data_IF_327833811860
#
_entry.id   IF_327833811860
#
_cell.length_a   1.000
_cell.length_b   1.000
_cell.length_c   1.000
_cell.angle_alpha   90.00
_cell.angle_beta   90.00
_cell.angle_gamma   90.00
#
_symmetry.space_group_name_H-M   'P 1'
#
loop_
_entity.id
_entity.type
_entity.pdbx_description
1 polymer ?
#
# COMPACT_ATOMS: atom_id res chain seq x y z
N UNK A 1 -7.78 -2.82 16.69
CA UNK A 1 -7.21 -3.34 15.80
C UNK A 1 -6.82 -4.86 16.55
N UNK A 2 -8.04 -5.66 16.04
CA UNK A 2 -7.76 -7.21 16.52
C UNK A 2 -6.97 -7.86 15.89
N UNK A 3 -6.03 -8.66 16.48
CA UNK A 3 -5.08 -9.26 15.61
C UNK A 3 -5.88 -10.29 14.62
N UNK A 4 -5.26 -10.43 12.71
CA UNK A 4 -6.23 -11.00 12.21
C UNK A 4 -5.98 -12.58 12.63
N UNK A 5 -7.10 -13.56 12.21
CA UNK A 5 -6.81 -14.96 12.68
C UNK A 5 -6.68 -15.34 11.58
N UNK A 6 -5.30 -16.59 11.38
CA UNK A 6 -5.18 -17.47 10.04
C UNK A 6 -6.09 -18.88 10.20
N UNK A 7 -5.89 -19.21 8.62
CA UNK A 7 -7.00 -20.14 8.17
C UNK A 7 -6.97 -21.61 9.07
N UNK A 8 -6.00 -21.69 10.15
CA UNK A 8 -5.57 -22.42 10.70
C UNK A 8 -6.37 -22.52 12.53
N UNK A 9 -6.71 -21.03 12.51
CA UNK A 9 -7.35 -20.47 13.71
C UNK A 9 -6.18 -19.88 14.72
N UNK A 10 -5.16 -19.75 14.23
CA UNK A 10 -3.86 -19.17 14.96
C UNK A 10 -4.35 -17.69 14.87
N UNK A 11 -3.69 -16.61 15.90
CA UNK A 11 -3.36 -15.27 14.87
C UNK A 11 -2.22 -15.22 14.25
N UNK A 12 -2.06 -14.36 13.23
CA UNK A 12 -1.24 -14.21 12.20
C UNK A 12 -0.36 -13.30 12.79
N UNK A 13 1.25 -13.43 12.83
CA UNK A 13 2.38 -12.51 13.21
C UNK A 13 2.07 -10.85 12.61
N UNK A 14 2.52 -10.11 13.50
CA UNK A 14 2.89 -9.03 12.71
C UNK A 14 3.92 -8.49 11.03
N UNK A 15 3.01 -8.01 10.62
CA UNK A 15 3.76 -8.00 9.54
C UNK A 15 5.27 -6.65 9.36
N UNK A 16 5.61 -6.50 10.77
CA UNK A 16 6.71 -5.49 10.68
C UNK A 16 7.76 -6.74 11.19
N UNK A 17 7.24 -7.54 12.22
CA UNK A 17 7.68 -8.72 12.97
C UNK A 17 8.37 -9.52 11.58
N UNK A 18 7.33 -9.77 10.87
CA UNK A 18 8.15 -10.84 9.11
C UNK A 18 8.82 -10.03 8.27
N UNK A 19 8.78 -9.00 8.55
CA UNK A 19 9.56 -7.74 7.86
C UNK A 19 10.73 -8.15 8.37
N UNK A 20 11.18 -7.92 9.54
CA UNK A 20 12.36 -7.89 10.26
C UNK A 20 13.07 -9.40 10.56
N UNK A 21 12.76 -10.02 10.30
CA UNK A 21 12.92 -11.54 10.14
C UNK A 21 13.42 -12.05 9.24
N UNK A 22 12.51 -11.88 8.18
CA UNK A 22 12.79 -12.57 6.49
C UNK A 22 13.28 -11.99 5.44
N UNK A 23 13.46 -10.95 5.83
CA UNK A 23 13.83 -9.87 4.67
C UNK A 23 14.93 -9.36 5.13
N UNK A 24 16.47 -9.71 4.02
CA UNK A 24 17.28 -8.81 4.26
C UNK A 24 17.95 -7.83 4.38
N UNK A 25 18.43 -6.52 5.87
CA UNK A 25 18.54 -5.48 5.32
C UNK A 25 19.95 -4.80 4.68
N UNK A 26 19.83 -3.95 3.77
CA UNK A 26 20.76 -4.32 3.28
C UNK A 26 21.59 -3.34 2.03
N UNK A 27 22.64 -2.63 1.85
CA UNK A 27 22.84 -2.28 0.02
C UNK A 27 23.30 -3.75 -0.63
N UNK A 28 23.30 -4.34 -1.48
CA UNK A 28 24.05 -4.82 -2.25
C UNK A 28 23.91 -4.42 -3.96
N UNK A 29 25.02 -4.01 -4.12
CA UNK A 29 25.40 -4.26 -6.02
C UNK A 29 25.12 -5.34 -7.26
N UNK A 30 24.52 -5.50 -7.74
CA UNK A 30 23.96 -6.52 -8.64
C UNK A 30 25.10 -6.32 -10.15
N UNK A 31 26.28 -7.29 -9.88
CA UNK A 31 27.10 -7.04 -11.05
C UNK A 31 26.49 -7.03 -12.59
N UNK A 32 25.41 -7.98 -12.95
CA UNK A 32 24.63 -7.93 -14.01
C UNK A 32 23.36 -6.91 -14.22
N UNK A 33 23.05 -6.66 -13.26
CA UNK A 33 21.40 -5.56 -13.45
C UNK A 33 22.09 -3.94 -12.91
N UNK A 34 21.64 -3.10 -13.86
CA UNK A 34 22.42 -1.69 -13.34
C UNK A 34 21.13 -1.68 -12.96
N UNK A 35 20.82 -0.36 -11.32
CA UNK A 35 19.39 0.17 -11.21
C UNK A 35 18.73 0.55 -12.21
N UNK A 36 18.74 0.65 -13.34
CA UNK A 36 17.65 1.02 -14.28
C UNK A 36 17.01 0.11 -14.47
N UNK A 37 17.02 -1.08 -14.50
CA UNK A 37 16.37 -2.23 -14.28
C UNK A 37 14.79 -2.36 -13.14
N UNK A 38 15.64 -1.68 -11.92
CA UNK A 38 15.36 -1.77 -10.65
C UNK A 38 13.72 -0.64 -10.95
N UNK A 39 14.13 0.56 -11.57
CA UNK A 39 14.11 2.13 -12.39
C UNK A 39 12.62 1.78 -12.79
N UNK A 40 13.04 0.66 -14.36
CA UNK A 40 11.74 0.08 -14.83
C UNK A 40 11.10 -0.31 -14.86
N UNK A 41 11.29 -1.75 -13.78
CA UNK A 41 10.16 -2.66 -13.10
C UNK A 41 9.25 -1.20 -12.43
N UNK A 42 9.80 -0.22 -11.76
CA UNK A 42 8.61 0.81 -11.01
C UNK A 42 7.95 1.25 -11.83
N UNK A 43 8.89 2.37 -12.91
CA UNK A 43 7.98 2.44 -14.69
C UNK A 43 6.85 2.01 -14.81
N UNK A 44 7.19 0.15 -15.60
CA UNK A 44 6.21 -0.59 -15.68
C UNK A 44 5.13 -0.98 -14.81
N UNK A 45 4.88 -1.05 -13.35
CA UNK A 45 4.25 -0.97 -12.75
C UNK A 45 3.37 0.05 -12.43
N UNK A 46 3.81 0.96 -12.37
CA UNK A 46 3.13 2.54 -12.30
C UNK A 46 2.02 2.70 -13.85
N UNK A 47 2.56 2.03 -14.84
CA UNK A 47 1.65 2.45 -15.88
C UNK A 47 0.29 1.22 -15.80
N UNK A 48 0.55 0.35 -15.32
CA UNK A 48 -0.69 -0.86 -14.92
C UNK A 48 -1.31 -1.04 -14.21
N UNK A 49 -0.88 -0.11 -12.86
CA UNK A 49 -1.40 -0.77 -11.55
C UNK A 49 -2.02 1.26 -11.05
N UNK A 50 -2.80 0.60 -9.87
CA UNK A 50 -2.97 1.91 -8.73
C UNK A 50 -2.18 2.52 -7.88
N UNK A 51 -1.24 3.70 -8.28
CA UNK A 51 -1.02 4.61 -7.47
C UNK A 51 -1.52 5.03 -6.15
N UNK A 52 -2.89 5.34 -6.66
CA UNK A 52 -3.87 6.47 -5.66
C UNK A 52 -3.93 5.61 -4.13
N UNK A 53 -3.63 4.06 -3.98
CA UNK A 53 -3.74 3.42 -2.74
C UNK A 53 -2.89 4.14 -1.62
N UNK A 54 -1.54 4.54 -2.89
CA UNK A 54 -0.78 5.86 -2.28
C UNK A 54 -0.57 7.21 -1.62
N UNK A 55 -1.38 7.22 -2.48
CA UNK A 55 -2.30 8.48 -2.35
C UNK A 55 -2.84 9.23 -1.33
N UNK A 56 -4.20 7.86 -1.34
CA UNK A 56 -4.86 7.66 0.04
C UNK A 56 -4.45 7.45 1.52
N UNK A 57 -3.01 7.11 1.07
CA UNK A 57 -2.21 6.53 2.85
C UNK A 57 -1.71 8.20 3.11
N UNK A 58 -0.92 9.13 1.93
CA UNK A 58 0.02 9.58 2.32
C UNK A 58 -1.00 11.32 2.25
N UNK A 59 -1.93 11.54 1.79
CA UNK A 59 -2.86 12.77 1.88
C UNK A 59 -4.28 12.92 2.78
N UNK A 60 -4.83 11.62 2.41
CA UNK A 60 -6.18 11.84 3.12
C UNK A 60 -6.26 11.34 4.58
N UNK A 61 -5.40 10.59 5.28
CA UNK A 61 -6.24 9.77 6.31
C UNK A 61 -4.28 9.66 7.40
N UNK A 62 -4.10 10.66 7.34
CA UNK A 62 -2.34 10.33 8.34
C UNK A 62 -2.74 9.79 9.59
N UNK A 63 -3.82 9.66 10.00
CA UNK A 63 -4.53 9.36 11.50
C UNK A 63 -4.39 8.41 11.81
N UNK A 64 -4.19 6.98 10.71
CA UNK A 64 -4.64 5.53 11.52
C UNK A 64 -3.74 5.07 12.91
N UNK A 65 -2.54 5.78 13.04
CA UNK A 65 -2.18 5.85 14.58
C UNK A 65 -2.49 6.09 15.54
N UNK A 66 -3.52 7.24 15.38
CA UNK A 66 -4.26 7.98 16.57
C UNK A 66 -5.36 7.25 17.06
N UNK A 67 -6.10 7.63 18.18
CA UNK A 67 -7.52 7.26 18.62
C UNK A 67 -8.54 7.25 17.37
N UNK A 68 -8.63 7.99 16.77
CA UNK A 68 -9.23 9.00 15.86
C UNK A 68 -9.13 6.98 14.83
N UNK A 69 -8.17 6.95 14.33
CA UNK A 69 -7.72 5.69 13.45
C UNK A 69 -8.67 4.36 13.89
N UNK A 70 -8.45 4.03 15.12
CA UNK A 70 -9.38 3.20 15.60
C UNK A 70 -11.04 2.42 14.96
N UNK A 71 -11.82 3.87 14.72
CA UNK A 71 -13.13 3.60 14.59
C UNK A 71 -12.98 4.04 13.39
N UNK A 72 -12.34 3.97 12.17
CA UNK A 72 -12.68 3.93 10.77
C UNK A 72 -11.74 3.05 10.77
N UNK A 73 -12.94 2.03 9.50
CA UNK A 73 -12.46 0.86 9.24
C UNK A 73 -12.10 0.56 7.96
N UNK A 74 -11.25 2.11 7.41
CA UNK A 74 -10.13 2.11 6.28
C UNK A 74 -9.27 2.03 6.68
N UNK A 75 -8.61 2.54 8.29
CA UNK A 75 -7.71 2.34 8.55
C UNK A 75 -7.48 0.85 9.11
N UNK A 76 -5.80 0.30 9.03
CA UNK A 76 -5.37 -0.98 8.82
C UNK A 76 -3.86 -0.98 9.12
N UNK A 77 -3.63 0.01 10.72
CA UNK A 77 -1.89 0.31 10.81
C UNK A 77 -1.34 -0.93 10.86
N UNK A 78 0.15 -0.69 10.82
CA UNK A 78 1.46 -1.61 10.95
C UNK A 78 1.59 -1.29 12.03
N UNK A 79 1.28 -2.54 13.28
CA UNK A 79 1.86 -2.52 14.84
C UNK A 79 3.27 -2.69 14.51
N UNK A 80 4.18 -2.12 15.39
CA UNK A 80 5.76 -2.30 15.22
C UNK A 80 5.36 -3.25 17.27
N UNK A 81 6.26 -4.72 17.01
CA UNK A 81 6.70 -4.99 18.42
C UNK A 81 7.51 -4.16 18.91
N UNK A 82 7.68 -4.17 20.59
CA UNK A 82 8.97 -3.86 21.59
C UNK A 82 9.77 -4.13 21.10
N UNK A 83 10.54 -5.32 21.02
CA UNK A 83 11.53 -6.59 20.57
C UNK A 83 12.13 -5.58 18.85
N UNK A 84 11.50 -4.68 18.78
CA UNK A 84 11.93 -3.97 16.90
C UNK A 84 13.40 -4.06 16.99
N UNK A 85 14.18 -3.98 15.82
CA UNK A 85 15.22 -3.93 15.80
C UNK A 85 15.92 -2.51 15.52
N UNK A 86 14.99 -1.60 14.74
CA UNK A 86 15.00 -0.25 14.53
C UNK A 86 14.52 0.48 15.62
N UNK A 87 12.87 0.32 15.66
CA UNK A 87 12.08 1.14 17.01
C UNK A 87 12.85 0.87 18.14
N UNK A 88 12.89 -0.15 18.52
CA UNK A 88 13.05 -0.36 19.94
C UNK A 88 13.73 0.73 20.80
N UNK A 89 14.03 1.62 20.36
CA UNK A 89 14.75 3.09 21.28
C UNK A 89 13.90 4.00 20.88
N UNK A 90 12.97 3.78 20.14
CA UNK A 90 12.02 5.22 19.60
C UNK A 90 10.80 4.54 20.29
N UNK A 91 10.03 5.78 20.80
CA UNK A 91 8.60 6.27 20.99
C UNK A 91 7.91 5.39 19.62
N UNK A 92 8.04 4.98 18.26
CA UNK A 92 7.34 4.66 17.57
C UNK A 92 6.58 2.98 17.64
N UNK A 93 5.48 2.98 18.15
CA UNK A 93 4.87 1.37 18.14
C UNK A 93 3.34 1.68 16.55
N UNK A 94 3.75 2.42 15.86
CA UNK A 94 3.05 2.21 15.17
C UNK A 94 3.21 2.78 13.51
N UNK A 95 2.52 2.38 12.56
CA UNK A 95 3.49 2.81 11.15
C UNK A 95 1.66 2.98 10.64
N UNK A 96 1.20 4.47 10.25
CA UNK A 96 0.13 4.64 9.53
C UNK A 96 -0.28 3.51 8.27
N UNK A 97 -1.32 3.32 8.12
CA UNK A 97 -1.81 2.58 6.57
C UNK A 97 -2.89 2.53 6.77
N UNK A 98 -3.69 2.40 5.25
CA UNK A 98 -4.98 2.07 4.84
C UNK A 98 -4.78 0.97 3.50
N UNK A 99 -6.61 0.87 4.15
CA UNK A 99 -6.91 -0.14 3.23
C UNK A 99 -6.96 0.28 1.55
N UNK A 100 -6.67 -0.08 0.52
CA UNK A 100 -6.53 0.04 -0.41
C UNK A 100 -8.07 0.11 -0.88
N UNK A 101 -8.29 1.23 -1.98
CA UNK A 101 -9.88 1.45 -2.61
C UNK A 101 -10.22 0.17 -3.31
N UNK A 102 -12.19 -0.28 -3.03
CA UNK A 102 -12.41 -1.42 -3.85
C UNK A 102 -13.70 -1.02 -4.02
N UNK A 103 -14.13 -1.58 -5.20
CA UNK A 103 -15.93 -1.38 -5.87
C UNK A 103 -17.12 -1.88 -4.57
N UNK A 104 -16.45 -2.43 -3.65
CA UNK A 104 -17.25 -2.29 -2.04
C UNK A 104 -17.44 -1.35 -1.10
N UNK A 105 -16.28 -0.50 -1.45
CA UNK A 105 -15.81 0.83 -0.21
C UNK A 105 -16.44 1.99 -0.88
N UNK A 106 -16.35 1.74 -2.41
CA UNK A 106 -16.96 3.34 -2.81
C UNK A 106 -18.35 2.73 -3.23
N UNK A 107 -19.22 1.83 -2.96
CA UNK A 107 -20.47 1.70 -2.91
C UNK A 107 -20.91 1.23 -4.49
N UNK A 108 -20.12 0.90 -5.23
CA UNK A 108 -20.10 0.50 -6.37
C UNK A 108 -20.90 -1.18 -6.78
N UNK A 109 -20.03 -1.88 -5.57
CA UNK A 109 -20.44 -2.99 -5.67
C UNK A 109 -21.04 -3.78 -4.14
N UNK A 110 -22.04 -5.02 -4.06
CA UNK A 110 -22.67 -4.70 -2.85
C UNK A 110 -21.45 -5.16 -1.28
N UNK A 111 -21.61 -4.67 0.08
CA UNK A 111 -20.57 -4.36 0.33
C UNK A 111 -20.28 -6.21 0.97
N UNK A 112 -20.96 -7.26 1.02
CA UNK A 112 -20.81 -8.51 1.71
C UNK A 112 -20.04 -9.25 0.73
N UNK A 113 -20.08 -8.79 -0.92
CA UNK A 113 -18.71 -9.95 -1.66
C UNK A 113 -17.32 -9.86 -1.53
N UNK A 114 -17.07 -10.74 -2.11
CA UNK A 114 -15.08 -10.40 -1.99
C UNK A 114 -14.76 -9.34 -2.42
N UNK A 115 -13.99 -8.31 -1.67
CA UNK A 115 -13.71 -7.05 -2.05
C UNK A 115 -12.65 -6.96 -3.31
N UNK A 116 -13.02 -6.75 -4.17
CA UNK A 116 -12.15 -6.20 -5.21
C UNK A 116 -11.20 -4.60 -5.77
N UNK A 117 -10.36 -5.22 -5.75
CA UNK A 117 -9.70 -3.28 -5.72
C UNK A 117 -9.43 -2.95 -6.89
N UNK A 118 -9.59 -1.58 -6.93
CA UNK A 118 -9.58 -0.73 -7.74
C UNK A 118 -8.24 -0.21 -8.40
N UNK A 119 -8.43 -0.48 -10.01
CA UNK A 119 -6.69 0.00 -10.67
C UNK A 119 -7.50 1.15 -11.51
N UNK A 120 -6.67 1.97 -11.10
CA UNK A 120 -6.77 3.43 -12.07
C UNK A 120 -5.68 3.45 -13.15
N UNK A 121 -4.91 2.56 -13.37
CA UNK A 121 -3.96 2.37 -14.68
C UNK A 121 -4.93 1.74 -15.71
N UNK A 122 -4.19 1.67 -17.26
CA UNK A 122 -4.87 0.85 -18.04
C UNK A 122 -4.27 -0.96 -17.77
N UNK A 123 -5.06 -1.59 -18.28
CA UNK A 123 -4.94 -3.07 -17.94
C UNK A 123 -3.62 -3.28 -18.97
N UNK A 124 -3.17 -2.33 -20.27
CA UNK A 124 -2.71 -2.66 -21.47
C UNK A 124 -1.46 -1.71 -20.65
N UNK A 125 0.52 -2.13 -21.55
CA UNK A 125 1.12 -1.49 -21.17
C UNK A 125 0.93 -0.34 -22.71
N UNK A 126 0.77 0.37 -22.06
CA UNK A 126 0.42 1.72 -23.56
C UNK A 126 0.84 3.32 -22.68
N UNK A 127 1.46 3.23 -21.75
CA UNK A 127 2.23 4.45 -21.43
C UNK A 127 1.47 5.19 -20.76
N UNK A 128 0.42 4.77 -20.25
CA UNK A 128 -0.88 5.94 -19.65
C UNK A 128 -0.42 6.60 -18.16
N UNK A 129 1.01 6.03 -17.57
CA UNK A 129 1.69 6.67 -16.38
C UNK A 129 2.39 8.15 -17.40
N UNK A 130 2.37 8.14 -18.53
CA UNK A 130 3.34 9.66 -19.11
C UNK A 130 2.03 10.10 -19.74
N UNK A 131 0.83 9.51 -20.65
CA UNK A 131 -0.04 9.86 -21.39
C UNK A 131 -1.24 10.21 -20.31
N UNK A 132 -1.74 9.61 -19.33
CA UNK A 132 -2.92 9.97 -18.87
C UNK A 132 -3.81 8.35 -18.95
N UNK A 133 -4.30 8.26 -17.91
CA UNK A 133 -5.67 6.86 -17.89
C UNK A 133 -7.11 7.90 -18.15
N UNK A 134 -7.46 8.79 -17.91
CA UNK A 134 -8.40 9.53 -17.93
C UNK A 134 -8.47 10.98 -18.43
N UNK A 135 -9.82 10.96 -20.03
CA UNK A 135 -9.84 12.40 -20.25
C UNK A 135 -10.23 13.70 -19.45
N UNK A 136 -10.46 13.48 -18.08
CA UNK A 136 -11.21 15.00 -17.20
C UNK A 136 -9.60 15.19 -17.04
N UNK A 137 -8.67 14.81 -16.27
CA UNK A 137 -7.26 15.32 -16.23
C UNK A 137 -6.44 15.72 -17.67
N UNK A 138 -6.94 15.61 -18.49
CA UNK A 138 -6.07 15.91 -19.96
C UNK A 138 -6.95 17.14 -20.06
N UNK A 139 -8.14 17.19 -20.20
CA UNK A 139 -8.71 18.28 -21.09
C UNK A 139 -8.59 19.47 -20.13
N UNK A 140 -8.54 19.36 -18.70
CA UNK A 140 -7.91 19.88 -17.23
C UNK A 140 -6.85 20.81 -17.68
N UNK A 141 -5.72 19.98 -18.42
CA UNK A 141 -4.61 20.43 -18.54
C UNK A 141 -4.11 20.80 -20.01
N UNK A 142 -5.16 21.31 -20.67
CA UNK A 142 -5.37 21.43 -22.07
C UNK A 142 -4.76 20.89 -22.90
N UNK A 143 -4.45 19.30 -22.93
CA UNK A 143 -3.84 18.78 -23.63
C UNK A 143 -5.05 18.18 -24.57
#
# INVERSE_FOLDING_TARGET
FDKRESKSGRSLPLERFLRTTLVPMGKLSDPTFTTLSTNFLVFMTSDVLSIHDTINYIAWKPYCCLPKGRTDRTCVPNMIPDDDPVHRFSDIRCLNMTRPESFQSIGCIKNYTAPERIITGTPSFDLSTVYGSSLKPLLEKGR
#
